data_IF_939856924842
#
_entry.id   IF_939856924842
#
_cell.length_a   1.000
_cell.length_b   1.000
_cell.length_c   1.000
_cell.angle_alpha   90.00
_cell.angle_beta   90.00
_cell.angle_gamma   90.00
#
_symmetry.space_group_name_H-M   'P 1'
#
loop_
_entity.id
_entity.type
_entity.pdbx_description
1 polymer ?
#
# COMPACT_ATOMS: atom_id res chain seq x y z
N UNK A 1 -16.31 -18.52 -32.93
CA UNK A 1 -15.72 -20.15 -31.65
C UNK A 1 -15.76 -19.15 -30.58
N UNK A 2 -17.48 -19.98 -29.82
CA UNK A 2 -17.84 -19.26 -28.32
C UNK A 2 -16.26 -19.36 -27.29
N UNK A 3 -16.45 -17.89 -26.89
CA UNK A 3 -15.56 -17.61 -25.85
C UNK A 3 -15.69 -18.74 -24.91
N UNK A 4 -14.74 -19.83 -24.62
CA UNK A 4 -15.28 -21.09 -23.63
C UNK A 4 -14.89 -20.71 -22.12
N UNK A 5 -14.20 -19.88 -22.28
CA UNK A 5 -13.95 -19.00 -20.54
C UNK A 5 -15.13 -18.21 -20.48
N UNK A 6 -15.74 -18.28 -19.78
CA UNK A 6 -17.22 -17.32 -19.12
C UNK A 6 -16.16 -16.19 -18.16
N UNK A 7 -16.12 -14.73 -18.06
CA UNK A 7 -15.32 -14.09 -17.42
C UNK A 7 -16.21 -14.77 -15.83
N UNK A 8 -15.22 -15.71 -15.33
CA UNK A 8 -15.94 -16.01 -14.19
C UNK A 8 -15.76 -15.10 -12.92
N UNK A 9 -15.86 -14.37 -12.24
CA UNK A 9 -16.09 -13.22 -11.06
C UNK A 9 -15.83 -14.59 -9.98
N UNK A 10 -14.60 -14.21 -9.22
CA UNK A 10 -13.76 -14.64 -7.57
C UNK A 10 -15.46 -14.84 -6.89
N UNK A 11 -15.36 -15.11 -6.29
CA UNK A 11 -16.65 -15.21 -5.25
C UNK A 11 -16.63 -14.19 -4.36
N UNK A 12 -17.90 -13.60 -4.12
CA UNK A 12 -17.94 -12.20 -3.38
C UNK A 12 -17.48 -12.28 -2.14
N UNK A 13 -17.07 -11.18 -1.41
CA UNK A 13 -17.20 -10.71 0.09
C UNK A 13 -18.12 -11.86 1.13
N UNK A 14 -17.71 -12.23 2.15
CA UNK A 14 -19.07 -13.03 2.61
C UNK A 14 -20.04 -12.00 3.28
N UNK A 15 -21.49 -12.05 3.05
CA UNK A 15 -22.32 -11.39 3.41
C UNK A 15 -22.33 -10.72 5.32
N UNK A 16 -21.94 -11.17 6.05
CA UNK A 16 -21.76 -10.75 7.12
C UNK A 16 -20.42 -9.39 6.93
N UNK A 17 -19.47 -9.89 6.42
CA UNK A 17 -18.69 -8.53 5.70
C UNK A 17 -19.15 -7.72 5.63
N UNK A 18 -19.96 -7.52 4.31
CA UNK A 18 -20.15 -6.76 3.55
C UNK A 18 -21.89 -5.97 4.47
N UNK A 19 -22.67 -6.91 5.09
CA UNK A 19 -23.66 -6.15 6.09
C UNK A 19 -22.93 -5.31 7.36
N UNK A 20 -21.24 -5.70 7.70
CA UNK A 20 -21.22 -5.02 8.79
C UNK A 20 -20.09 -4.08 8.14
N UNK A 21 -19.52 -3.74 6.87
CA UNK A 21 -19.46 -2.32 6.42
C UNK A 21 -20.63 -1.35 5.96
N UNK A 22 -21.71 -1.92 5.71
CA UNK A 22 -22.72 -1.34 5.50
C UNK A 22 -23.70 -0.42 6.61
N UNK A 23 -23.73 -1.84 7.85
CA UNK A 23 -24.03 -1.25 9.05
C UNK A 23 -23.25 -1.07 9.96
N UNK A 24 -23.51 0.22 10.16
CA UNK A 24 -22.80 1.00 11.55
C UNK A 24 -22.15 0.68 12.76
N UNK A 25 -23.11 -0.68 13.34
CA UNK A 25 -23.60 -0.93 14.58
C UNK A 25 -22.54 -2.43 14.83
N UNK A 26 -21.26 -2.48 14.65
CA UNK A 26 -20.54 -3.49 15.08
C UNK A 26 -19.30 -3.27 15.11
N UNK A 27 -18.51 -2.16 15.92
CA UNK A 27 -17.43 -1.86 16.29
C UNK A 27 -16.71 -2.35 17.44
N UNK A 28 -16.24 -3.96 16.49
CA UNK A 28 -15.57 -4.45 17.43
C UNK A 28 -14.46 -4.28 18.05
N UNK A 29 -13.85 -2.95 19.14
CA UNK A 29 -12.83 -2.88 19.38
C UNK A 29 -12.68 -2.16 21.15
N UNK A 30 -12.90 -3.43 21.97
CA UNK A 30 -12.47 -3.54 23.02
C UNK A 30 -11.27 -3.82 23.43
N UNK A 31 -10.50 -3.06 23.69
CA UNK A 31 -8.87 -3.52 24.06
C UNK A 31 -8.00 -3.10 23.25
N UNK A 32 -8.16 -1.91 22.59
CA UNK A 32 -6.82 -1.87 21.75
C UNK A 32 -5.90 -0.25 22.53
N UNK A 33 -4.46 -0.96 22.48
CA UNK A 33 -3.73 -0.24 23.37
C UNK A 33 -2.60 1.04 22.45
N UNK A 34 -3.16 2.42 22.32
CA UNK A 34 -2.28 2.93 21.58
C UNK A 34 -1.02 3.54 22.22
N UNK A 35 0.47 3.17 21.93
CA UNK A 35 1.37 3.76 22.49
C UNK A 35 1.69 5.20 22.65
N UNK A 36 2.24 5.54 23.61
CA UNK A 36 2.64 6.91 23.83
C UNK A 36 3.66 7.22 22.85
N UNK A 37 3.84 8.69 22.39
CA UNK A 37 4.51 9.19 21.48
C UNK A 37 5.55 9.35 22.53
N UNK A 38 7.14 9.48 21.67
CA UNK A 38 8.18 9.80 22.12
C UNK A 38 8.50 11.53 22.24
N UNK A 39 8.45 12.18 23.45
CA UNK A 39 8.83 13.39 23.67
C UNK A 39 10.15 13.75 23.17
N UNK A 40 10.42 15.14 22.29
CA UNK A 40 11.48 15.27 21.82
C UNK A 40 11.98 16.75 22.82
N UNK A 41 13.48 16.96 23.26
CA UNK A 41 13.70 17.37 23.42
C UNK A 41 14.12 18.69 22.88
N UNK A 42 14.83 20.42 23.69
CA UNK A 42 15.41 21.19 23.26
C UNK A 42 16.61 20.79 22.37
N UNK A 43 17.31 19.85 23.23
CA UNK A 43 18.80 19.42 22.68
C UNK A 43 18.58 18.74 21.27
N UNK A 44 17.65 17.94 21.25
CA UNK A 44 17.55 17.10 20.13
C UNK A 44 16.86 17.69 18.75
N UNK A 45 15.87 18.78 19.32
CA UNK A 45 15.68 19.73 17.83
C UNK A 45 16.73 20.36 17.71
N UNK A 46 17.33 21.28 18.50
CA UNK A 46 18.78 21.59 18.25
C UNK A 46 19.83 21.10 17.19
N UNK A 47 20.20 20.18 17.57
CA UNK A 47 20.93 19.27 16.66
C UNK A 47 20.45 18.84 15.11
N UNK A 48 18.96 18.65 15.48
CA UNK A 48 18.34 18.62 14.23
C UNK A 48 18.09 19.31 12.82
N UNK A 49 18.08 20.71 13.69
CA UNK A 49 18.11 21.80 12.78
C UNK A 49 19.92 22.63 12.66
N UNK A 50 20.70 21.99 13.46
CA UNK A 50 22.11 22.22 13.16
C UNK A 50 22.52 21.36 11.75
N UNK A 51 21.70 20.00 11.70
CA UNK A 51 22.31 19.09 10.38
C UNK A 51 21.88 19.60 9.63
N UNK A 52 20.25 20.08 9.68
CA UNK A 52 19.69 20.58 8.47
C UNK A 52 20.59 22.17 7.86
N UNK A 53 20.69 22.77 8.75
CA UNK A 53 21.46 24.04 8.38
C UNK A 53 22.99 23.82 7.71
N UNK A 54 23.49 22.31 7.65
CA UNK A 54 24.77 22.00 7.11
C UNK A 54 24.58 21.61 5.69
N UNK A 55 23.23 20.97 5.62
CA UNK A 55 22.90 20.59 4.14
C UNK A 55 22.51 21.56 3.36
N UNK A 56 22.26 23.14 3.79
CA UNK A 56 21.53 24.34 3.35
C UNK A 56 22.94 25.33 2.79
N UNK A 57 23.54 25.27 2.20
CA UNK A 57 24.41 26.42 1.43
C UNK A 57 24.16 27.49 1.90
N UNK A 58 23.29 28.15 2.03
CA UNK A 58 23.08 29.97 1.99
C UNK A 58 22.33 30.14 3.61
N UNK A 59 22.68 28.91 4.53
CA UNK A 59 21.88 28.90 5.75
C UNK A 59 22.88 29.36 6.34
N UNK A 60 23.39 30.64 7.11
CA UNK A 60 24.65 31.25 8.09
C UNK A 60 24.29 30.33 9.42
N UNK A 61 25.30 29.39 9.76
CA UNK A 61 25.65 28.88 11.52
C UNK A 61 25.25 30.01 12.16
N UNK A 62 25.88 31.17 12.45
CA UNK A 62 25.68 32.60 13.05
C UNK A 62 24.30 32.70 13.38
N UNK A 63 23.49 32.65 11.97
CA UNK A 63 22.06 32.70 12.41
C UNK A 63 21.41 31.80 13.19
N UNK A 64 21.96 30.56 13.54
CA UNK A 64 21.40 29.25 13.72
C UNK A 64 21.79 29.52 15.64
N UNK A 65 23.39 30.00 15.49
CA UNK A 65 23.64 30.19 17.11
C UNK A 65 23.24 31.09 17.93
N UNK A 66 22.51 32.06 17.39
CA UNK A 66 21.55 33.98 18.14
C UNK A 66 20.28 33.09 17.88
N UNK A 67 20.05 31.83 17.58
CA UNK A 67 18.56 31.69 17.78
C UNK A 67 18.08 30.91 19.27
N UNK A 68 17.10 31.91 19.37
CA UNK A 68 16.26 31.56 20.98
C UNK A 68 15.16 30.64 20.69
N UNK A 69 14.60 29.68 20.72
CA UNK A 69 13.56 28.59 21.22
C UNK A 69 12.78 29.25 22.33
N UNK A 70 11.45 29.68 21.99
CA UNK A 70 10.94 30.17 22.53
C UNK A 70 9.61 29.45 23.45
N UNK A 71 9.07 28.36 22.67
CA UNK A 71 8.48 27.11 23.00
C UNK A 71 8.30 25.92 22.18
N UNK A 72 8.13 24.78 22.30
CA UNK A 72 8.19 23.62 21.79
C UNK A 72 6.98 23.58 21.92
N UNK A 73 6.44 22.70 20.98
CA UNK A 73 4.93 22.15 20.69
C UNK A 73 5.20 20.90 20.78
N UNK A 74 4.62 19.60 21.47
CA UNK A 74 4.69 18.20 20.82
C UNK A 74 3.70 18.13 20.25
N UNK A 75 3.62 17.68 19.15
CA UNK A 75 2.34 17.23 17.74
C UNK A 75 2.83 15.57 17.29
N UNK A 76 1.42 14.81 16.78
CA UNK A 76 1.74 13.77 16.46
C UNK A 76 0.86 14.31 15.03
N UNK A 77 1.46 13.49 13.98
CA UNK A 77 0.72 13.08 12.36
C UNK A 77 0.60 11.94 12.68
N UNK A 78 -0.76 11.19 12.24
CA UNK A 78 -1.16 9.87 12.11
C UNK A 78 -0.93 9.59 10.70
N UNK A 79 -0.40 8.88 10.57
CA UNK A 79 -0.44 7.78 9.23
C UNK A 79 -1.03 6.66 8.90
N UNK A 80 -2.62 6.89 8.63
CA UNK A 80 -3.00 5.64 8.51
C UNK A 80 -3.22 5.21 6.70
N UNK A 81 -3.24 3.61 6.64
CA UNK A 81 -2.67 3.03 5.85
C UNK A 81 -3.95 1.53 5.70
N UNK A 82 -4.66 1.44 5.24
CA UNK A 82 -5.39 0.35 4.37
C UNK A 82 -4.76 -0.39 3.64
N UNK A 83 -4.74 -1.37 3.25
CA UNK A 83 -3.84 -2.24 2.34
C UNK A 83 -4.64 -3.64 2.19
N UNK A 84 -5.34 -3.62 0.89
CA UNK A 84 -5.40 -4.86 0.77
C UNK A 84 -5.33 -5.78 -0.05
N UNK A 85 -4.81 -7.16 0.21
CA UNK A 85 -3.76 -7.83 -0.96
C UNK A 85 -4.60 -8.89 -1.47
N UNK A 86 -5.19 -8.36 -2.50
CA UNK A 86 -5.87 -9.43 -3.56
C UNK A 86 -5.71 -10.13 -4.73
N UNK A 87 -6.12 -11.26 -5.35
CA UNK A 87 -6.10 -12.19 -6.12
C UNK A 87 -6.62 -11.79 -7.21
N UNK A 88 -6.40 -11.10 -8.51
CA UNK A 88 -6.74 -11.35 -9.77
C UNK A 88 -5.90 -12.54 -10.42
N UNK A 89 -7.34 -13.26 -11.30
CA UNK A 89 -7.13 -14.48 -12.51
C UNK A 89 -7.48 -14.12 -13.68
N UNK A 90 -6.47 -14.48 -14.59
CA UNK A 90 -6.91 -14.32 -16.32
C UNK A 90 -6.31 -15.62 -16.58
N UNK A 91 -7.35 -16.43 -17.68
CA UNK A 91 -6.74 -17.25 -18.50
C UNK A 91 -6.74 -17.31 -19.61
N UNK A 92 -5.92 -17.65 -20.31
CA UNK A 92 -5.49 -17.28 -22.03
C UNK A 92 -5.00 -19.25 -22.29
N UNK A 93 -5.51 -19.48 -23.25
CA UNK A 93 -4.70 -20.58 -24.19
C UNK A 93 -3.46 -20.54 -24.38
N UNK A 94 -2.86 -21.69 -24.33
CA UNK A 94 -1.12 -21.82 -24.53
C UNK A 94 -1.53 -23.01 -25.34
N UNK A 95 -0.33 -22.85 -26.24
CA UNK A 95 -0.22 -24.01 -27.20
C UNK A 95 1.54 -24.56 -27.42
N UNK A 96 1.76 -25.39 -26.88
CA UNK A 96 2.89 -26.28 -26.65
C UNK A 96 3.08 -27.89 -27.57
N UNK A 97 4.19 -28.16 -28.31
CA UNK A 97 4.55 -29.33 -28.77
C UNK A 97 4.65 -30.90 -27.80
N UNK A 98 3.98 -31.61 -27.97
CA UNK A 98 3.73 -32.76 -27.24
C UNK A 98 4.47 -33.63 -27.58
N UNK A 99 5.59 -34.09 -26.66
CA UNK A 99 6.45 -35.34 -26.50
C UNK A 99 5.50 -36.28 -26.79
N UNK A 100 5.72 -37.73 -27.43
CA UNK A 100 5.16 -38.81 -27.13
C UNK A 100 5.85 -39.58 -26.02
N UNK A 101 4.74 -39.91 -25.35
CA UNK A 101 4.97 -40.52 -23.94
C UNK A 101 4.83 -39.78 -22.70
N UNK A 102 4.54 -38.37 -23.10
CA UNK A 102 3.95 -37.51 -21.61
C UNK A 102 2.86 -37.35 -21.24
N UNK A 103 1.65 -38.29 -22.07
CA UNK A 103 0.38 -37.96 -21.53
C UNK A 103 0.24 -39.48 -20.37
N UNK A 104 0.78 -39.77 -19.97
CA UNK A 104 0.41 -40.63 -18.66
C UNK A 104 0.06 -40.68 -17.57
N UNK A 105 -0.29 -39.22 -17.21
CA UNK A 105 -0.79 -38.71 -16.06
C UNK A 105 -2.21 -37.86 -15.61
N UNK A 106 -2.85 -37.72 -17.11
CA UNK A 106 -3.99 -36.56 -17.22
C UNK A 106 -4.98 -37.43 -16.15
N UNK A 107 -4.67 -36.48 -15.02
CA UNK A 107 -5.85 -36.21 -13.44
C UNK A 107 -7.07 -36.38 -14.21
N UNK A 108 -8.06 -37.06 -14.01
CA UNK A 108 -9.59 -37.30 -13.98
C UNK A 108 -10.89 -36.13 -13.67
N UNK A 109 -9.57 -35.01 -13.23
CA UNK A 109 -10.64 -34.03 -12.59
C UNK A 109 -10.21 -32.71 -13.35
N UNK A 110 -11.22 -32.52 -14.31
CA UNK A 110 -10.91 -31.43 -15.37
C UNK A 110 -11.54 -30.07 -14.93
N UNK A 111 -10.56 -29.57 -13.87
CA UNK A 111 -11.30 -28.11 -13.17
C UNK A 111 -11.01 -26.59 -14.20
N UNK A 112 -12.06 -26.41 -14.07
CA UNK A 112 -13.09 -25.34 -15.59
C UNK A 112 -12.68 -23.82 -14.92
N UNK A 113 -13.02 -23.71 -13.65
CA UNK A 113 -12.92 -22.53 -13.13
C UNK A 113 -11.96 -22.23 -12.75
N UNK A 114 -11.17 -21.09 -12.72
CA UNK A 114 -9.83 -21.12 -12.64
C UNK A 114 -9.50 -20.77 -10.83
N UNK A 115 -10.89 -20.27 -10.34
CA UNK A 115 -10.72 -19.83 -8.52
C UNK A 115 -10.89 -21.07 -8.08
N UNK A 116 -10.96 -22.25 -8.08
CA UNK A 116 -11.26 -23.47 -7.86
C UNK A 116 -9.66 -24.33 -7.12
N UNK A 117 -8.68 -23.68 -7.92
CA UNK A 117 -7.24 -24.04 -7.86
C UNK A 117 -7.10 -23.55 -6.46
N UNK A 118 -6.17 -23.89 -5.91
CA UNK A 118 -5.67 -22.85 -4.63
C UNK A 118 -4.58 -22.35 -5.02
N UNK A 119 -4.04 -21.46 -5.02
CA UNK A 119 -2.99 -20.71 -5.44
C UNK A 119 -2.23 -19.99 -3.63
N UNK A 120 -1.17 -20.46 -2.89
CA UNK A 120 -1.19 -19.85 -2.43
C UNK A 120 0.10 -18.76 -2.48
N UNK A 121 0.27 -17.47 -2.21
CA UNK A 121 1.21 -16.60 -1.83
C UNK A 121 2.91 -17.02 -1.21
N UNK A 122 3.75 -16.59 -2.33
CA UNK A 122 5.09 -16.54 -1.24
C UNK A 122 5.31 -15.57 -0.18
N UNK A 123 4.59 -14.63 -0.28
CA UNK A 123 4.69 -13.83 0.89
C UNK A 123 3.72 -12.70 0.87
N UNK A 124 3.14 -12.47 2.22
CA UNK A 124 1.61 -11.65 2.00
C UNK A 124 2.29 -10.33 1.69
N UNK A 125 1.30 -9.57 1.29
CA UNK A 125 1.06 -7.99 1.12
C UNK A 125 2.57 -7.61 0.07
N UNK A 126 3.12 -8.49 -0.53
CA UNK A 126 4.09 -8.40 -1.85
C UNK A 126 3.54 -9.13 -2.90
N UNK A 127 3.74 -8.00 -4.27
CA UNK A 127 2.95 -8.14 -5.37
C UNK A 127 3.79 -9.02 -5.78
N UNK A 128 3.07 -10.15 -6.78
CA UNK A 128 3.61 -11.28 -7.43
C UNK A 128 2.60 -11.85 -8.37
N UNK A 129 3.26 -12.52 -9.86
CA UNK A 129 2.70 -12.30 -11.14
C UNK A 129 2.96 -13.68 -11.08
N UNK A 130 1.92 -14.75 -11.37
CA UNK A 130 2.38 -16.20 -11.97
C UNK A 130 1.89 -16.85 -12.58
N UNK A 131 2.17 -17.28 -13.87
CA UNK A 131 1.90 -18.17 -14.96
C UNK A 131 1.62 -19.65 -14.47
N UNK A 132 1.06 -20.31 -14.59
CA UNK A 132 0.42 -21.44 -13.99
C UNK A 132 -0.81 -22.65 -14.96
N UNK A 133 -0.08 -24.09 -15.43
CA UNK A 133 -0.86 -24.64 -16.31
C UNK A 133 -2.18 -25.19 -15.40
N UNK A 134 -3.35 -24.64 -15.70
CA UNK A 134 -4.61 -25.43 -14.97
C UNK A 134 -4.37 -26.47 -15.15
N UNK A 135 -4.67 -27.92 -14.09
CA UNK A 135 -4.80 -28.83 -14.06
C UNK A 135 -6.10 -29.65 -14.78
N UNK A 136 -5.80 -30.13 -15.89
CA UNK A 136 -6.71 -31.10 -16.79
C UNK A 136 -7.45 -30.70 -17.75
N UNK A 137 -6.72 -29.38 -17.74
CA UNK A 137 -7.45 -28.51 -19.45
C UNK A 137 -6.48 -28.42 -20.44
N UNK A 138 -5.38 -29.51 -20.38
CA UNK A 138 -4.52 -29.78 -21.66
C UNK A 138 -5.65 -30.53 -22.39
N UNK A 139 -5.39 -30.67 -23.76
CA UNK A 139 -6.13 -31.31 -24.84
C UNK A 139 -5.18 -31.35 -26.05
N UNK A 140 -5.19 -32.28 -26.67
CA UNK A 140 -4.34 -32.37 -28.02
C UNK A 140 -5.42 -32.30 -28.98
N UNK A 141 -5.11 -31.80 -29.72
CA UNK A 141 -5.28 -30.98 -31.04
C UNK A 141 -4.41 -30.81 -31.91
N UNK A 142 -4.58 -31.41 -33.38
CA UNK A 142 -3.72 -30.81 -34.07
C UNK A 142 -3.28 -29.39 -34.38
N UNK A 143 -2.41 -29.37 -34.94
CA UNK A 143 -1.77 -27.83 -34.86
C UNK A 143 -2.25 -27.15 -35.91
N UNK A 144 -3.03 -26.29 -35.59
CA UNK A 144 -4.06 -25.38 -36.83
C UNK A 144 -3.34 -25.12 -37.69
N UNK A 145 -1.75 -24.39 -37.19
CA UNK A 145 -0.57 -23.37 -37.71
C UNK A 145 0.12 -24.36 -38.64
N UNK A 146 0.45 -25.58 -38.40
CA UNK A 146 1.39 -26.28 -39.08
C UNK A 146 0.93 -27.33 -39.66
N UNK A 147 -0.47 -27.71 -39.63
CA UNK A 147 -1.08 -28.76 -39.51
C UNK A 147 -0.67 -29.92 -39.57
N UNK A 148 -0.39 -30.53 -38.30
CA UNK A 148 0.86 -31.81 -37.55
C UNK A 148 1.95 -31.53 -38.59
N UNK A 149 2.56 -30.86 -39.33
CA UNK A 149 3.83 -31.24 -40.29
C UNK A 149 4.90 -30.74 -39.31
N UNK A 150 4.69 -29.96 -38.44
CA UNK A 150 6.04 -29.83 -37.00
C UNK A 150 6.75 -28.61 -37.27
N UNK A 151 6.70 -27.44 -38.11
CA UNK A 151 7.03 -26.12 -38.90
C UNK A 151 6.22 -25.11 -38.53
N UNK A 152 6.28 -24.17 -37.52
CA UNK A 152 5.89 -22.61 -37.73
C UNK A 152 6.52 -21.71 -37.24
N UNK A 153 6.15 -20.47 -37.69
CA UNK A 153 6.76 -19.32 -36.67
C UNK A 153 5.43 -18.33 -36.05
N UNK A 154 6.08 -18.00 -34.70
CA UNK A 154 5.01 -17.01 -34.45
C UNK A 154 5.33 -15.64 -34.67
N UNK A 155 4.36 -14.73 -35.52
CA UNK A 155 4.16 -13.63 -35.69
C UNK A 155 4.15 -12.34 -34.31
N UNK A 156 3.09 -12.83 -33.36
CA UNK A 156 3.19 -11.87 -32.37
C UNK A 156 4.10 -12.04 -30.85
N UNK A 157 5.03 -13.34 -30.88
CA UNK A 157 5.48 -13.75 -29.59
C UNK A 157 7.27 -13.67 -29.64
N UNK A 158 7.28 -14.11 -31.26
CA UNK A 158 8.83 -14.47 -31.32
C UNK A 158 9.41 -15.43 -30.09
N UNK A 159 8.50 -16.63 -29.61
CA UNK A 159 8.95 -17.80 -29.68
C UNK A 159 8.96 -17.59 -27.59
N UNK A 160 8.82 -15.79 -27.20
CA UNK A 160 9.14 -15.69 -25.27
C UNK A 160 7.62 -16.42 -24.66
N UNK A 161 6.77 -16.26 -25.20
CA UNK A 161 5.67 -17.23 -24.23
C UNK A 161 4.82 -16.54 -23.38
N UNK A 162 4.89 -15.00 -23.04
CA UNK A 162 4.18 -14.41 -22.24
C UNK A 162 3.45 -13.41 -22.61
N UNK A 163 2.28 -13.25 -22.42
CA UNK A 163 1.33 -12.61 -22.68
C UNK A 163 0.79 -10.94 -21.53
N UNK A 164 1.05 -10.01 -21.90
CA UNK A 164 0.71 -9.47 -20.41
C UNK A 164 -0.92 -8.78 -20.13
N UNK A 165 -1.11 -9.50 -19.54
CA UNK A 165 -2.93 -9.33 -18.50
C UNK A 165 -2.91 -8.21 -17.77
N UNK A 166 -3.64 -7.45 -18.87
CA UNK A 166 -3.38 -5.71 -18.38
C UNK A 166 -4.22 -5.63 -16.99
N UNK A 167 -4.95 -6.77 -16.85
CA UNK A 167 -5.71 -6.40 -14.93
C UNK A 167 -5.27 -7.58 -14.19
N UNK A 168 -4.10 -7.58 -14.02
CA UNK A 168 -3.56 -8.43 -12.65
C UNK A 168 -2.18 -7.60 -12.08
N UNK A 169 -3.15 -7.09 -10.87
CA UNK A 169 -2.52 -6.76 -9.88
C UNK A 169 -1.88 -5.11 -9.62
N UNK A 170 -3.07 -4.76 -8.88
CA UNK A 170 -2.51 -3.53 -7.94
C UNK A 170 -2.97 -3.99 -6.60
N UNK A 171 -1.98 -3.82 -5.49
CA UNK A 171 -2.36 -4.21 -4.17
C UNK A 171 -2.94 -2.42 -3.99
N UNK A 172 -4.39 -2.56 -3.67
CA UNK A 172 -5.10 -1.80 -3.02
C UNK A 172 -4.55 -0.85 -1.98
N UNK A 173 -4.11 0.13 -2.22
CA UNK A 173 -3.44 0.98 -0.70
C UNK A 173 -3.93 1.84 -0.41
N UNK A 174 -4.83 2.44 0.35
CA UNK A 174 -5.16 4.01 0.58
C UNK A 174 -4.58 4.72 2.03
N UNK A 175 -4.35 5.60 1.64
CA UNK A 175 -3.47 6.34 2.86
C UNK A 175 -3.78 7.38 3.17
N UNK A 176 -3.75 7.73 4.43
CA UNK A 176 -4.74 9.07 5.31
C UNK A 176 -3.52 9.77 6.04
N UNK A 177 -3.29 11.22 6.03
CA UNK A 177 -2.71 11.61 7.00
C UNK A 177 -3.53 12.64 8.00
N UNK A 178 -3.41 12.42 9.26
CA UNK A 178 -4.56 13.62 9.73
C UNK A 178 -3.62 15.14 9.60
N UNK A 179 -4.79 16.11 9.81
CA UNK A 179 -4.07 17.50 9.50
C UNK A 179 -2.88 18.11 10.26
N UNK A 180 -2.34 18.22 9.45
CA UNK A 180 -0.35 18.81 10.15
C UNK A 180 -0.28 20.05 9.24
N UNK A 181 0.95 20.93 10.23
CA UNK A 181 1.24 21.92 9.32
C UNK A 181 2.74 21.77 8.30
N UNK A 182 3.21 20.35 8.60
CA UNK A 182 4.05 20.08 7.66
C UNK A 182 3.63 19.19 6.38
N UNK A 183 4.13 19.14 5.25
CA UNK A 183 3.60 19.01 4.20
C UNK A 183 3.15 17.57 3.98
N UNK A 184 2.35 16.84 3.64
CA UNK A 184 2.39 15.50 3.22
C UNK A 184 3.67 14.37 2.47
N UNK A 185 4.03 15.72 1.83
CA UNK A 185 5.32 14.55 0.68
C UNK A 185 6.73 14.41 1.57
N UNK A 186 6.68 15.31 2.75
CA UNK A 186 7.60 15.00 3.74
C UNK A 186 6.95 13.78 4.15
N UNK A 187 6.04 13.39 4.69
CA UNK A 187 5.59 12.89 5.98
C UNK A 187 5.37 11.43 4.94
N UNK A 188 4.94 11.32 3.88
CA UNK A 188 5.00 10.13 3.36
C UNK A 188 6.31 9.00 3.60
N UNK A 189 7.74 9.42 3.82
CA UNK A 189 9.05 8.94 3.59
C UNK A 189 9.37 9.40 4.86
N UNK A 190 8.66 9.71 6.02
CA UNK A 190 8.93 9.64 7.55
C UNK A 190 8.94 8.94 8.83
N UNK A 191 9.78 8.14 9.33
CA UNK A 191 9.95 7.22 10.06
C UNK A 191 8.96 7.79 11.16
N UNK A 192 7.74 6.65 11.45
CA UNK A 192 7.12 7.21 12.60
C UNK A 192 6.98 5.75 13.39
N UNK A 193 6.25 5.81 14.55
CA UNK A 193 6.54 4.79 15.66
C UNK A 193 4.83 4.05 15.17
N UNK A 194 5.16 3.02 14.86
CA UNK A 194 3.59 1.55 14.58
C UNK A 194 2.57 1.86 15.80
N UNK A 195 1.16 2.25 15.79
CA UNK A 195 0.51 2.04 16.85
C UNK A 195 -0.33 1.60 17.28
N UNK A 196 -0.82 0.90 15.70
CA UNK A 196 -1.77 -0.04 16.00
C UNK A 196 -1.71 -0.42 14.29
N UNK A 197 -1.68 -1.78 14.39
CA UNK A 197 -1.72 -3.01 13.32
C UNK A 197 -2.71 -3.91 13.91
N UNK A 198 -3.41 -4.42 12.81
CA UNK A 198 -4.55 -5.84 12.57
C UNK A 198 -4.68 -6.02 11.28
N UNK A 199 -4.75 -7.47 10.76
CA UNK A 199 -4.46 -7.92 10.19
C UNK A 199 -5.88 -9.60 10.05
N UNK A 200 -6.43 -9.00 9.41
CA UNK A 200 -7.69 -10.00 9.07
C UNK A 200 -8.23 -10.83 7.55
N UNK A 201 -8.71 -11.68 6.94
CA UNK A 201 -9.00 -11.34 5.82
C UNK A 201 -9.89 -10.83 4.98
N UNK A 202 -10.92 -9.83 6.02
CA UNK A 202 -11.55 -9.10 6.06
C UNK A 202 -11.15 -7.66 7.32
N UNK A 203 -10.94 -6.76 7.33
CA UNK A 203 -10.97 -6.11 8.46
C UNK A 203 -11.70 -5.33 8.74
N UNK A 204 -12.58 -4.84 10.09
CA UNK A 204 -13.59 -4.28 10.00
C UNK A 204 -13.18 -2.52 10.25
N UNK A 205 -14.06 -1.53 10.06
CA UNK A 205 -13.50 -0.12 10.14
C UNK A 205 -13.36 -0.25 11.68
N UNK A 206 -11.90 1.34 11.86
CA UNK A 206 -12.02 1.55 13.26
C UNK A 206 -13.19 2.29 13.29
N UNK A 207 -13.76 2.37 14.83
CA UNK A 207 -15.27 3.31 14.91
C UNK A 207 -14.92 3.98 16.20
N UNK A 208 -13.53 3.52 17.22
CA UNK A 208 -13.44 3.81 18.35
C UNK A 208 -12.13 4.59 18.79
N UNK A 209 -11.42 5.61 17.71
CA UNK A 209 -10.47 5.96 17.85
C UNK A 209 -10.62 7.12 18.27
N UNK A 210 -9.62 7.85 19.46
CA UNK A 210 -9.83 9.53 19.81
C UNK A 210 -10.13 10.26 18.71
N UNK A 211 -9.20 10.10 17.65
CA UNK A 211 -8.96 10.80 16.53
C UNK A 211 -10.23 10.42 15.59
N UNK A 212 -11.25 11.29 15.57
CA UNK A 212 -12.30 10.81 14.75
C UNK A 212 -12.43 10.87 13.04
N UNK A 213 -10.97 11.88 12.20
CA UNK A 213 -10.99 11.89 10.82
C UNK A 213 -10.17 10.33 10.64
N UNK A 214 -9.52 9.60 11.75
CA UNK A 214 -9.46 8.13 11.52
C UNK A 214 -10.30 7.13 10.85
N UNK A 215 -11.46 7.53 12.24
CA UNK A 215 -12.85 6.61 12.15
C UNK A 215 -13.50 6.63 11.15
N UNK A 216 -13.33 8.40 10.37
CA UNK A 216 -14.50 8.28 8.99
C UNK A 216 -13.76 7.79 7.66
N UNK A 217 -12.23 7.96 7.82
CA UNK A 217 -11.24 7.31 6.96
C UNK A 217 -11.21 6.16 6.50
N UNK A 218 -11.14 5.47 7.95
CA UNK A 218 -11.44 3.76 8.23
C UNK A 218 -12.98 3.43 7.25
N UNK A 219 -13.88 4.02 7.70
CA UNK A 219 -15.07 3.22 7.08
C UNK A 219 -14.77 3.70 5.73
N UNK A 220 -15.13 4.95 5.01
CA UNK A 220 -13.95 5.13 3.34
C UNK A 220 -13.57 3.86 2.36
N UNK A 221 -12.46 3.74 3.45
CA UNK A 221 -11.67 3.19 2.88
C UNK A 221 -11.88 1.60 2.66
N UNK A 222 -12.51 0.88 4.09
CA UNK A 222 -12.94 0.04 3.70
C UNK A 222 -14.19 -0.56 3.00
N UNK A 223 -15.31 0.73 2.40
CA UNK A 223 -16.41 0.42 1.63
C UNK A 223 -15.74 0.63 0.43
N UNK A 224 -14.64 1.53 0.16
CA UNK A 224 -13.98 2.02 -1.31
C UNK A 224 -13.60 0.72 -2.09
N UNK A 225 -12.63 -0.14 -0.82
CA UNK A 225 -12.22 -1.48 -1.42
C UNK A 225 -13.09 -2.91 -1.54
N UNK A 226 -13.91 -2.85 -0.72
CA UNK A 226 -14.86 -3.60 -1.04
C UNK A 226 -15.96 -2.97 -2.57
N UNK A 227 -16.24 -1.88 -2.68
CA UNK A 227 -16.47 -1.86 -4.30
C UNK A 227 -15.62 -2.40 -5.18
N UNK A 228 -14.32 -1.98 -5.06
CA UNK A 228 -13.35 -1.97 -6.01
C UNK A 228 -12.90 -3.70 -5.93
N UNK A 229 -12.86 -4.29 -5.22
CA UNK A 229 -12.92 -5.94 -5.25
C UNK A 229 -14.00 -6.58 -5.84
N UNK A 230 -15.20 -5.99 -5.01
CA UNK A 230 -16.69 -6.95 -6.12
C UNK A 230 -16.67 -7.50 -7.30
N UNK A 231 -16.36 -8.42 -7.96
CA UNK A 231 -16.39 -9.59 -8.92
C UNK A 231 -14.92 -9.19 -9.85
N UNK A 232 -14.11 -8.34 -9.69
CA UNK A 232 -13.11 -7.95 -10.14
C UNK A 232 -11.99 -9.05 -9.66
N UNK A 233 -11.83 -8.66 -8.07
CA UNK A 233 -10.59 -9.87 -7.35
C UNK A 233 -11.03 -10.39 -6.31
N UNK A 234 -10.45 -11.32 -5.99
CA UNK A 234 -10.47 -12.36 -4.46
C UNK A 234 -9.55 -11.55 -3.36
N UNK A 235 -10.31 -10.81 -2.58
CA UNK A 235 -9.74 -10.47 -1.15
C UNK A 235 -8.93 -10.97 -0.50
N UNK A 236 -7.65 -11.99 -0.65
CA UNK A 236 -6.91 -12.50 0.57
C UNK A 236 -6.73 -12.00 1.98
N UNK A 237 -5.96 -10.93 1.90
CA UNK A 237 -6.20 -10.29 3.64
C UNK A 237 -6.12 -8.61 3.54
N UNK A 238 -6.64 -8.54 4.56
CA UNK A 238 -6.81 -7.01 4.59
C UNK A 238 -5.82 -6.40 6.25
N UNK A 239 -5.12 -5.08 5.79
CA UNK A 239 -4.50 -5.18 6.96
C UNK A 239 -4.50 -3.23 7.48
N UNK A 240 -4.89 -2.85 8.25
CA UNK A 240 -5.12 -1.68 9.25
C UNK A 240 -3.49 -1.15 9.28
N UNK A 241 -3.39 -0.07 9.23
CA UNK A 241 -1.90 0.27 9.72
C UNK A 241 -1.90 1.83 10.10
N UNK A 242 -1.91 2.00 11.38
CA UNK A 242 -2.02 3.34 12.05
C UNK A 242 -0.17 3.89 12.70
N UNK A 243 0.62 4.54 12.07
CA UNK A 243 1.58 4.98 12.07
C UNK A 243 1.70 6.14 12.98
N UNK A 244 2.16 6.80 13.93
CA UNK A 244 2.62 8.19 14.42
C UNK A 244 3.87 9.04 14.37
N UNK A 245 3.65 9.55 13.70
CA UNK A 245 4.88 10.45 12.96
C UNK A 245 4.90 11.65 14.10
N UNK A 246 6.05 11.71 15.03
CA UNK A 246 6.36 12.58 15.93
C UNK A 246 6.83 13.72 15.33
N UNK A 247 5.67 15.49 15.80
CA UNK A 247 6.41 16.04 15.00
C UNK A 247 6.39 17.39 16.29
N UNK A 248 7.67 18.02 16.24
CA UNK A 248 7.23 18.80 17.05
C UNK A 248 7.22 20.46 16.45
N UNK A 249 7.17 20.74 16.63
CA UNK A 249 6.70 22.75 16.11
C UNK A 249 7.37 23.66 17.12
N UNK A 250 8.48 24.61 16.43
CA UNK A 250 9.45 25.03 17.07
C UNK A 250 8.64 26.21 17.07
N UNK A 251 9.09 27.08 18.02
CA UNK A 251 8.52 28.95 18.15
C UNK A 251 9.78 29.64 18.30
N UNK A 252 10.48 30.11 17.37
CA UNK A 252 11.77 30.55 18.11
C UNK A 252 11.80 32.26 17.79
N UNK A 253 12.57 32.87 18.55
CA UNK A 253 13.20 34.05 17.66
C UNK A 253 14.76 34.52 17.63
N UNK A 254 14.79 35.62 16.46
CA UNK A 254 16.29 35.77 16.08
C UNK A 254 16.22 36.87 16.02
N UNK A 255 16.57 37.93 16.85
CA UNK A 255 16.77 39.43 16.76
C UNK A 255 15.48 39.43 16.77
N UNK A 256 14.85 40.48 15.79
CA UNK A 256 13.44 41.09 15.66
C UNK A 256 12.58 40.40 14.80
N UNK A 257 13.04 39.35 14.22
CA UNK A 257 11.93 38.23 13.73
C UNK A 257 11.62 36.81 14.65
N UNK A 258 10.56 36.87 14.47
CA UNK A 258 10.00 35.45 15.00
C UNK A 258 9.47 34.81 13.81
N UNK A 259 9.42 33.10 14.45
CA UNK A 259 9.10 32.05 13.41
C UNK A 259 9.07 31.23 13.56
N UNK A 260 8.47 29.83 12.56
CA UNK A 260 8.21 28.90 13.44
C UNK A 260 8.74 27.88 12.40
N UNK A 261 9.32 26.56 12.80
CA UNK A 261 9.75 25.38 12.25
C UNK A 261 9.32 24.33 12.48
N UNK A 262 9.55 23.10 12.15
CA UNK A 262 8.87 21.63 12.13
C UNK A 262 10.43 20.64 12.27
N UNK A 263 10.45 19.47 13.50
CA UNK A 263 11.35 19.10 13.45
C UNK A 263 10.02 17.53 13.61
N UNK A 264 10.16 17.04 12.48
CA UNK A 264 9.41 15.37 12.27
C UNK A 264 9.77 14.01 11.81
N UNK A 265 9.48 12.59 12.58
CA UNK A 265 10.15 11.87 12.05
C UNK A 265 10.64 10.88 13.27
N UNK A 266 11.20 10.15 13.20
CA UNK A 266 12.02 9.50 14.89
C UNK A 266 13.25 9.55 14.27
N UNK A 267 13.50 9.90 12.89
CA UNK A 267 15.00 10.13 12.23
C UNK A 267 15.15 11.74 12.43
N UNK A 268 14.19 12.25 13.39
CA UNK A 268 14.74 14.11 13.33
C UNK A 268 14.95 14.98 12.38
N UNK A 269 14.25 14.93 10.87
CA UNK A 269 14.06 15.83 10.03
C UNK A 269 13.62 16.93 10.18
N UNK A 270 14.33 18.22 9.36
CA UNK A 270 13.94 19.61 9.71
C UNK A 270 13.05 20.18 8.50
N UNK A 271 11.97 20.81 8.64
CA UNK A 271 10.96 21.32 7.98
C UNK A 271 11.18 22.82 8.47
N UNK A 272 11.52 24.15 7.76
CA UNK A 272 11.93 25.22 7.77
C UNK A 272 11.27 25.77 6.64
N UNK A 273 9.74 26.05 6.60
CA UNK A 273 9.17 27.05 5.70
C UNK A 273 9.49 28.49 5.13
N UNK A 274 10.20 28.99 5.84
CA UNK A 274 10.88 30.25 6.23
C UNK A 274 12.15 30.63 6.87
N UNK A 275 13.30 30.33 6.50
CA UNK A 275 14.52 30.30 7.21
C UNK A 275 14.89 31.91 6.69
N UNK A 276 15.43 32.48 8.30
CA UNK A 276 15.67 33.68 8.22
C UNK A 276 17.25 34.00 7.61
N UNK A 277 17.69 33.92 6.77
CA UNK A 277 18.49 33.91 5.36
C UNK A 277 18.76 35.48 4.97
N UNK A 278 19.15 36.32 5.88
CA UNK A 278 19.99 37.31 4.65
C UNK A 278 20.49 37.37 3.38
N UNK A 279 19.75 36.77 2.47
CA UNK A 279 19.97 35.82 0.95
C UNK A 279 19.53 36.51 0.23
N UNK A 280 19.60 37.44 -0.14
CA UNK A 280 18.95 38.51 -1.69
C UNK A 280 19.53 37.76 -2.92
N UNK A 281 18.93 36.80 -3.54
CA UNK A 281 19.15 36.32 -4.73
C UNK A 281 19.22 37.57 -5.50
N UNK A 282 20.58 38.52 -5.46
CA UNK A 282 20.69 39.96 -7.10
C UNK A 282 20.65 38.79 -8.40
#
# INVERSE_FOLDING_TARGET
MVNRYKTISPEPPPDSYVKSVLNDSHGSASNRYFDDILPMGECEVRDALMGEVKRHRYWKSSAFKKMQFERLEMLSCLHYVLESFTEARSTSEATEAVTPGQLLDQATTSIQNPWDYEVLPSSMFTDQVRVLEMPGSSTINPCSACNSEGTYHCFHCRGLGTDKCNFCSKTERSEFFTECEVPEKLLTHAPGKEIFSEEQPYVLPITKYHVQEINEKSKLFCAEHLQNSMGMCRVIRQRHCLVAIPVCKVFYSLGNTKGTFFVYGNDRQCYVPNFPSKCVIL
#
